data_IF_512024734211
#
_entry.id   IF_512024734211
#
_cell.length_a   1.000
_cell.length_b   1.000
_cell.length_c   1.000
_cell.angle_alpha   90.00
_cell.angle_beta   90.00
_cell.angle_gamma   90.00
#
_symmetry.space_group_name_H-M   'P 1'
#
loop_
_entity.id
_entity.type
_entity.pdbx_description
1 polymer ?
#
# COMPACT_ATOMS: atom_id res chain seq x y z
N UNK A 1 14.78 -34.58 24.83
CA UNK A 1 15.01 -33.65 23.58
C UNK A 1 14.27 -32.85 24.48
N UNK A 2 15.37 -31.69 25.03
CA UNK A 2 15.54 -30.70 25.27
C UNK A 2 14.60 -29.18 24.23
N UNK A 3 13.99 -28.56 24.37
CA UNK A 3 13.52 -27.63 23.65
C UNK A 3 13.89 -26.55 24.60
N UNK A 4 14.98 -25.72 24.14
CA UNK A 4 15.50 -24.53 25.08
C UNK A 4 14.34 -23.68 24.71
N UNK A 5 14.85 -23.14 26.27
CA UNK A 5 13.69 -21.61 26.41
C UNK A 5 13.84 -20.59 25.60
N UNK A 6 13.62 -20.25 24.54
CA UNK A 6 13.52 -19.45 23.48
C UNK A 6 13.09 -18.73 23.54
N UNK A 7 13.37 -17.35 23.43
CA UNK A 7 13.66 -16.13 22.96
C UNK A 7 12.58 -15.42 22.38
N UNK A 8 11.29 -15.09 22.52
CA UNK A 8 10.36 -14.66 21.54
C UNK A 8 10.47 -12.91 21.78
N UNK A 9 10.95 -13.09 20.30
CA UNK A 9 11.80 -11.71 20.31
C UNK A 9 10.69 -10.48 19.18
N UNK A 10 9.63 -11.47 18.79
CA UNK A 10 8.21 -10.86 18.28
C UNK A 10 7.35 -9.70 18.91
N UNK A 11 7.75 -9.82 20.46
CA UNK A 11 7.14 -8.74 20.93
C UNK A 11 7.28 -7.52 20.54
N UNK A 12 8.43 -7.14 20.28
CA UNK A 12 8.87 -5.73 19.59
C UNK A 12 8.04 -5.50 18.26
N UNK A 13 8.07 -6.41 17.79
CA UNK A 13 7.13 -6.37 16.41
C UNK A 13 5.90 -5.95 16.34
N UNK A 14 5.34 -7.16 17.29
CA UNK A 14 3.97 -6.91 17.83
C UNK A 14 3.67 -5.45 18.79
N UNK A 15 4.68 -5.20 19.03
CA UNK A 15 4.11 -3.85 19.72
C UNK A 15 3.99 -2.89 18.79
N UNK A 16 4.95 -2.71 17.54
CA UNK A 16 4.70 -2.15 16.30
C UNK A 16 3.53 -2.31 15.40
N UNK A 17 3.17 -3.19 15.11
CA UNK A 17 1.94 -3.76 14.69
C UNK A 17 1.07 -2.92 15.56
N UNK A 18 0.74 -3.29 16.96
CA UNK A 18 -0.16 -2.39 17.58
C UNK A 18 -0.29 -0.90 17.34
N UNK A 19 0.99 -0.40 17.71
CA UNK A 19 1.10 1.04 17.50
C UNK A 19 0.05 1.64 15.92
N UNK A 20 0.64 0.56 14.79
CA UNK A 20 0.30 1.22 13.51
C UNK A 20 -1.19 0.87 13.12
N UNK A 21 -1.30 -0.07 13.93
CA UNK A 21 -3.19 -0.70 14.30
C UNK A 21 -3.94 0.59 14.59
N UNK A 22 -3.75 1.09 15.68
CA UNK A 22 -3.87 2.35 16.73
C UNK A 22 -4.05 3.28 15.89
N UNK A 23 -2.82 3.61 14.53
CA UNK A 23 -2.86 5.04 14.08
C UNK A 23 -3.03 4.49 12.14
N UNK A 24 -3.74 3.07 11.66
CA UNK A 24 -3.68 3.17 10.24
C UNK A 24 -4.26 3.83 9.75
N UNK A 25 -5.10 4.89 9.88
CA UNK A 25 -6.39 5.94 9.22
C UNK A 25 -5.13 6.91 8.56
N UNK A 26 -3.98 7.28 9.53
CA UNK A 26 -2.82 8.39 9.62
C UNK A 26 -1.89 7.38 8.55
N UNK A 27 -1.34 6.05 8.78
CA UNK A 27 -0.69 5.76 7.77
C UNK A 27 -1.88 5.62 6.57
N UNK A 28 -3.00 5.54 6.40
CA UNK A 28 -3.51 5.31 4.92
C UNK A 28 -3.56 6.97 4.38
N UNK A 29 -3.55 7.66 4.88
CA UNK A 29 -3.80 8.98 4.74
C UNK A 29 -2.43 9.70 4.39
N UNK A 30 -1.64 8.98 4.71
CA UNK A 30 0.68 9.57 4.35
C UNK A 30 0.26 8.68 3.14
N UNK A 31 0.33 7.09 3.05
CA UNK A 31 0.68 6.35 1.88
C UNK A 31 -0.36 6.83 0.51
N UNK A 32 -1.28 7.35 0.63
CA UNK A 32 -1.97 8.16 -0.30
C UNK A 32 -1.23 9.37 -0.79
N UNK A 33 -1.17 10.50 -0.12
CA UNK A 33 0.03 11.20 0.08
C UNK A 33 1.33 10.93 -1.06
N UNK A 34 2.41 9.89 -0.40
CA UNK A 34 3.20 9.54 -1.22
C UNK A 34 2.78 9.20 -2.94
N UNK A 35 2.05 8.27 -2.59
CA UNK A 35 1.56 7.80 -3.98
C UNK A 35 1.49 9.23 -5.15
N UNK A 36 0.59 10.16 -4.45
CA UNK A 36 0.26 11.16 -5.24
C UNK A 36 1.65 12.07 -5.26
N UNK A 37 2.40 11.69 -4.93
CA UNK A 37 3.61 12.72 -4.70
C UNK A 37 4.47 11.68 -6.04
N UNK A 38 4.63 10.51 -6.09
CA UNK A 38 5.16 9.68 -6.56
C UNK A 38 5.03 9.25 -8.05
N UNK A 39 3.46 9.56 -7.96
CA UNK A 39 2.73 9.52 -9.23
C UNK A 39 3.28 11.23 -10.21
N UNK A 40 3.37 11.58 -9.83
CA UNK A 40 4.01 12.93 -10.45
C UNK A 40 5.92 13.01 -10.81
N UNK A 41 6.32 11.81 -10.44
CA UNK A 41 7.80 11.59 -10.89
C UNK A 41 8.17 11.24 -11.99
N UNK A 42 9.41 11.29 -12.66
CA UNK A 42 9.44 10.39 -14.11
C UNK A 42 9.94 8.64 -14.19
N UNK A 43 9.43 8.09 -12.49
CA UNK A 43 9.35 6.85 -12.41
C UNK A 43 7.81 6.45 -12.91
N UNK A 44 7.55 5.67 -13.79
CA UNK A 44 6.46 5.64 -14.56
C UNK A 44 5.66 4.45 -13.68
N UNK A 45 6.01 3.70 -12.79
CA UNK A 45 5.30 2.73 -11.81
C UNK A 45 3.81 2.92 -11.55
N UNK A 46 3.82 4.42 -11.19
CA UNK A 46 2.22 4.78 -10.87
C UNK A 46 1.71 5.14 -12.21
N UNK A 47 2.14 5.84 -12.74
CA UNK A 47 1.62 6.29 -13.77
C UNK A 47 0.84 5.09 -14.62
N UNK A 48 1.99 4.18 -15.35
CA UNK A 48 1.70 2.79 -15.96
C UNK A 48 0.74 2.52 -15.25
N UNK A 49 0.68 1.83 -13.90
CA UNK A 49 -0.34 1.26 -13.50
C UNK A 49 -1.75 2.00 -13.22
N UNK A 50 -2.04 3.35 -13.54
CA UNK A 50 -3.37 4.18 -13.29
C UNK A 50 -3.73 3.87 -15.18
N UNK A 51 -2.78 4.03 -15.47
CA UNK A 51 -2.74 3.97 -17.26
C UNK A 51 -3.86 2.93 -18.01
N UNK A 52 -3.00 1.53 -17.31
CA UNK A 52 -3.43 0.03 -17.63
C UNK A 52 -4.64 -0.08 -16.54
N UNK A 53 -5.11 0.37 -15.78
CA UNK A 53 -6.38 0.59 -15.33
C UNK A 53 -7.45 1.15 -15.81
N UNK A 54 -7.26 2.14 -16.51
CA UNK A 54 -8.17 3.33 -16.90
C UNK A 54 -8.32 2.90 -18.58
N UNK A 55 -7.45 1.98 -19.11
CA UNK A 55 -7.73 1.57 -20.47
C UNK A 55 -8.70 -0.32 -20.22
N UNK A 56 -8.16 -0.80 -18.86
CA UNK A 56 -8.68 -2.16 -18.98
C UNK A 56 -10.13 -2.03 -18.14
N UNK A 57 -9.77 -1.56 -17.47
CA UNK A 57 -11.29 -1.36 -16.44
C UNK A 57 -12.09 -0.26 -16.10
N UNK A 58 -11.73 1.27 -17.21
CA UNK A 58 -12.48 2.83 -17.21
C UNK A 58 -14.24 2.66 -16.49
N UNK A 59 -14.57 1.42 -17.26
CA UNK A 59 -16.39 1.70 -16.35
C UNK A 59 -16.29 1.26 -15.27
N UNK A 60 -15.71 0.54 -15.04
CA UNK A 60 -15.56 -0.29 -13.00
C UNK A 60 -15.20 1.19 -12.65
N UNK A 61 -13.97 1.69 -12.67
CA UNK A 61 -13.36 3.32 -11.75
C UNK A 61 -14.46 3.97 -12.41
N UNK A 62 -14.72 4.46 -13.35
CA UNK A 62 -15.86 5.04 -13.67
C UNK A 62 -16.86 5.01 -12.73
N UNK A 63 -17.47 3.84 -12.75
CA UNK A 63 -18.81 3.69 -11.64
C UNK A 63 -18.19 3.89 -10.37
N UNK A 64 -17.41 3.29 -9.58
CA UNK A 64 -16.77 3.79 -8.45
C UNK A 64 -16.22 5.23 -8.16
N UNK A 65 -15.98 5.79 -8.86
CA UNK A 65 -15.54 7.11 -8.48
C UNK A 65 -16.97 8.18 -8.71
N UNK A 66 -18.08 7.67 -9.80
CA UNK A 66 -18.95 8.25 -9.95
C UNK A 66 -18.96 9.74 -10.72
N UNK A 67 -18.10 9.19 -11.61
CA UNK A 67 -17.44 10.52 -12.84
C UNK A 67 -17.15 9.76 -13.90
N UNK A 68 -17.52 10.33 -15.45
CA UNK A 68 -17.58 9.88 -16.51
C UNK A 68 -16.22 10.01 -17.22
N UNK A 69 -15.28 11.31 -16.62
CA UNK A 69 -13.54 11.55 -16.41
C UNK A 69 -13.33 11.40 -15.67
N UNK A 70 -11.89 10.70 -15.56
CA UNK A 70 -11.08 10.35 -14.45
C UNK A 70 -9.77 10.38 -14.54
N UNK A 71 -9.44 11.43 -13.57
CA UNK A 71 -8.35 12.22 -13.82
C UNK A 71 -7.35 10.98 -12.69
N UNK A 72 -5.86 11.56 -12.67
CA UNK A 72 -5.52 11.20 -11.74
C UNK A 72 -5.49 11.07 -10.26
N UNK A 73 -6.35 11.95 -9.79
CA UNK A 73 -6.72 12.25 -8.36
C UNK A 73 -7.76 11.62 -8.16
N UNK A 74 -8.62 11.37 -9.12
CA UNK A 74 -9.85 11.02 -8.87
C UNK A 74 -9.60 9.64 -9.31
N UNK A 75 -9.00 8.99 -9.80
CA UNK A 75 -8.07 7.62 -9.48
C UNK A 75 -8.13 6.48 -8.37
N UNK A 76 -7.38 8.00 -7.88
CA UNK A 76 -6.99 7.63 -6.72
C UNK A 76 -7.79 7.47 -5.00
N UNK A 77 -8.35 8.25 -5.33
CA UNK A 77 -9.55 8.24 -5.01
C UNK A 77 -10.39 6.89 -4.81
N UNK A 78 -10.39 6.10 -5.76
CA UNK A 78 -10.92 5.06 -6.05
C UNK A 78 -10.36 3.98 -5.38
N UNK A 79 -9.02 4.08 -4.98
CA UNK A 79 -8.01 2.86 -4.45
C UNK A 79 -8.51 2.50 -2.83
N UNK A 80 -9.05 1.31 -3.04
CA UNK A 80 -8.96 1.05 -1.27
C UNK A 80 -6.96 0.06 -1.26
N UNK A 81 -7.74 0.63 0.04
CA UNK A 81 -6.20 -0.43 1.26
C UNK A 81 -7.18 -1.81 1.87
N UNK A 82 -6.54 -2.77 0.72
CA UNK A 82 -6.63 -4.12 0.64
C UNK A 82 -5.97 -4.85 1.12
N UNK A 83 -4.58 -4.56 2.03
CA UNK A 83 -4.00 -5.28 2.83
C UNK A 83 -2.82 -4.70 3.43
N UNK A 84 -2.58 -5.05 4.72
CA UNK A 84 -1.70 -3.93 5.71
C UNK A 84 -0.15 -5.56 6.28
N UNK A 85 0.70 -5.90 5.68
CA UNK A 85 1.77 -6.76 6.36
C UNK A 85 2.70 -6.17 6.62
N UNK A 86 3.46 -6.90 7.91
CA UNK A 86 4.75 -6.43 8.41
C UNK A 86 5.64 -7.94 8.30
N UNK A 87 6.58 -7.33 7.65
CA UNK A 87 8.01 -8.16 7.78
C UNK A 87 9.15 -8.10 8.13
N UNK A 88 9.61 -7.94 9.22
CA UNK A 88 10.72 -8.70 9.76
C UNK A 88 12.12 -8.57 9.12
N UNK A 89 12.85 -7.49 9.15
CA UNK A 89 13.71 -7.90 7.93
C UNK A 89 15.54 -7.67 9.09
N UNK A 90 16.78 -7.61 8.79
CA UNK A 90 17.97 -7.40 9.21
C UNK A 90 17.87 -5.96 9.70
N UNK A 91 17.33 -4.92 9.38
CA UNK A 91 16.97 -3.72 9.94
C UNK A 91 15.86 -3.16 10.56
N UNK A 92 15.29 -3.91 10.97
CA UNK A 92 13.93 -3.47 11.46
C UNK A 92 12.70 -4.27 10.50
N UNK A 93 11.29 -3.73 11.37
CA UNK A 93 10.28 -3.90 10.70
C UNK A 93 9.65 -3.26 9.26
N UNK A 94 9.35 -4.07 7.95
CA UNK A 94 9.12 -3.12 7.25
C UNK A 94 7.56 -3.60 7.05
N UNK A 95 6.56 -1.91 7.02
CA UNK A 95 5.20 -2.20 6.95
C UNK A 95 4.70 -2.03 5.90
N UNK A 96 4.14 -2.51 4.92
CA UNK A 96 3.56 -2.57 3.28
C UNK A 96 2.17 -2.74 3.76
N UNK A 97 1.57 -1.25 2.84
CA UNK A 97 0.45 -0.89 2.55
C UNK A 97 -0.17 -1.00 0.92
N UNK A 98 -1.22 -2.09 1.20
CA UNK A 98 -0.88 -2.23 -0.63
C UNK A 98 -2.94 -2.10 -1.13
N UNK A 99 -2.59 -1.74 -2.28
CA UNK A 99 -3.75 -0.51 -2.57
C UNK A 99 -4.23 -1.08 -3.74
N UNK A 100 -5.55 -1.33 -4.04
CA UNK A 100 -6.41 -2.00 -4.97
C UNK A 100 -6.90 -0.93 -5.72
N UNK A 101 -7.86 -0.99 -6.90
CA UNK A 101 -9.22 -0.89 -7.40
C UNK A 101 -10.12 -1.69 -7.24
N UNK A 102 -9.95 -2.68 -6.44
CA UNK A 102 -11.08 -3.63 -6.38
C UNK A 102 -10.22 -5.53 -6.48
N UNK A 103 -9.77 -5.63 -5.31
CA UNK A 103 -9.56 -6.98 -5.95
C UNK A 103 -10.70 -8.05 -6.67
N UNK A 104 -11.68 -7.46 -6.81
CA UNK A 104 -12.67 -8.17 -7.98
C UNK A 104 -12.43 -7.98 -9.09
N UNK A 105 -12.10 -6.85 -9.33
CA UNK A 105 -11.77 -6.46 -10.99
C UNK A 105 -10.39 -6.84 -11.50
N UNK A 106 -9.61 -6.95 -10.48
CA UNK A 106 -7.75 -6.90 -11.02
C UNK A 106 -7.03 -7.13 -9.33
N UNK A 107 -6.20 -8.21 -9.98
CA UNK A 107 -5.05 -8.93 -8.74
C UNK A 107 -3.98 -7.57 -8.61
N UNK A 108 -4.27 -6.66 -9.74
CA UNK A 108 -2.79 -5.67 -9.14
C UNK A 108 -2.83 -4.78 -8.36
N UNK A 109 -1.45 -4.88 -7.14
CA UNK A 109 -1.64 -3.58 -6.35
C UNK A 109 -0.27 -2.73 -6.56
N UNK A 110 -0.93 -1.65 -6.26
CA UNK A 110 0.06 -0.89 -5.77
C UNK A 110 1.08 -0.86 -4.08
N UNK A 111 1.72 -1.17 -4.31
CA UNK A 111 2.42 -1.42 -2.63
C UNK A 111 3.53 -0.08 -2.16
N UNK A 112 2.92 0.12 -0.64
CA UNK A 112 3.86 1.15 0.00
C UNK A 112 4.43 0.52 0.88
N UNK A 113 5.85 0.80 0.87
CA UNK A 113 6.41 0.46 1.65
C UNK A 113 7.24 1.00 2.49
N UNK A 114 7.12 0.76 4.25
CA UNK A 114 8.06 1.69 5.07
C UNK A 114 8.62 1.14 5.79
N UNK A 115 9.55 1.57 6.38
CA UNK A 115 10.12 1.79 8.05
C UNK A 115 9.88 1.68 8.35
N UNK A 116 10.01 0.86 10.14
CA UNK A 116 8.99 1.31 10.97
C UNK A 116 9.24 2.47 11.68
N UNK A 117 10.12 2.82 11.45
CA UNK A 117 10.58 4.73 11.85
C UNK A 117 9.64 5.77 10.60
N UNK A 118 8.99 4.94 10.04
CA UNK A 118 8.51 5.48 8.90
C UNK A 118 8.66 6.11 7.72
N UNK A 119 10.15 5.81 7.28
CA UNK A 119 10.88 6.00 6.19
C UNK A 119 10.12 5.57 5.13
N UNK A 120 9.74 6.38 3.96
CA UNK A 120 9.27 5.26 2.40
C UNK A 120 10.49 4.70 1.87
N UNK A 121 10.71 3.86 1.82
CA UNK A 121 11.50 2.72 1.41
C UNK A 121 11.04 2.88 -0.21
N UNK A 122 9.80 2.62 -0.36
CA UNK A 122 9.74 1.97 -2.09
C UNK A 122 8.18 2.57 -2.18
N UNK A 123 7.92 2.74 -3.11
CA UNK A 123 6.17 1.95 -3.64
C UNK A 123 6.84 1.10 -5.31
N UNK A 124 5.74 -0.01 -5.31
CA UNK A 124 6.26 -0.45 -6.32
C UNK A 124 4.78 -1.10 -6.78
N UNK A 125 4.43 -1.68 -8.07
CA UNK A 125 3.82 -2.54 -8.24
C UNK A 125 3.64 -4.19 -8.63
N UNK A 126 2.92 -4.73 -7.89
CA UNK A 126 2.59 -6.39 -7.42
C UNK A 126 1.90 -6.72 -8.32
N UNK A 127 1.90 -7.90 -8.50
CA UNK A 127 0.92 -8.65 -9.39
C UNK A 127 0.91 -9.83 -9.91
#
# INVERSE_FOLDING_TARGET
MYIGDGVCRDKEALQTVESVLETLDEWDRRSRQELLKFSNTEDPTVADFIEFHLEELGNEVRAKVGSAEVDQETFMSALELCGVSFHEQSNGLKIVFDYSIGREFSDALLAVKFSSDGVLLEIAHES
#
